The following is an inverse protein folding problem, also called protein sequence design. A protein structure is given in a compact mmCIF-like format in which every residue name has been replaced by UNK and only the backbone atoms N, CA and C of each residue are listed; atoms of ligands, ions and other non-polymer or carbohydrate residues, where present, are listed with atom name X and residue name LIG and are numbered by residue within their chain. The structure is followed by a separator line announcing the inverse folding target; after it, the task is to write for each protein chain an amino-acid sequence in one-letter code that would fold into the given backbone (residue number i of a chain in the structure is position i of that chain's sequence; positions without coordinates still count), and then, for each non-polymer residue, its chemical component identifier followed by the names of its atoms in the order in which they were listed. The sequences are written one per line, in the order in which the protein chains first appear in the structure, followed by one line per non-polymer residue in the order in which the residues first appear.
data_IF_093839813184
#
_entry.id   IF_093839813184
#
_cell.length_a   1.000
_cell.length_b   1.000
_cell.length_c   1.000
_cell.angle_alpha   90.00
_cell.angle_beta   90.00
_cell.angle_gamma   90.00
#
_symmetry.space_group_name_H-M   'P 1'
#
loop_
_entity.id
_entity.type
_entity.pdbx_description
1 polymer ?
#
# COMPACT_ATOMS: atom_id res chain seq x y z
N UNK A 1 18.62 -8.24 -20.97
CA UNK A 1 17.85 -7.10 -20.54
C UNK A 1 17.60 -7.29 -19.15
N UNK A 2 18.67 -6.80 -17.69
CA UNK A 2 18.41 -6.93 -16.78
C UNK A 2 17.65 -5.58 -16.06
N UNK A 3 16.51 -5.86 -15.65
CA UNK A 3 15.43 -5.21 -14.88
C UNK A 3 16.20 -4.79 -13.68
N UNK A 4 17.08 -3.65 -13.69
CA UNK A 4 17.44 -3.04 -12.06
C UNK A 4 16.50 -2.54 -11.26
N UNK A 5 16.16 -3.75 -10.94
CA UNK A 5 15.21 -3.52 -9.59
C UNK A 5 15.71 -3.18 -8.45
N UNK A 6 15.23 -1.82 -8.47
CA UNK A 6 15.63 -0.59 -7.91
C UNK A 6 15.03 -0.99 -6.21
N UNK A 7 16.24 -1.29 -5.77
CA UNK A 7 15.62 -1.86 -4.02
C UNK A 7 15.04 -0.94 -3.26
N UNK A 8 14.41 0.32 -4.00
CA UNK A 8 14.30 1.41 -3.01
C UNK A 8 12.23 1.38 -3.27
N UNK A 9 11.95 0.59 -4.25
CA UNK A 9 10.46 0.72 -5.00
C UNK A 9 9.53 -0.33 -3.58
N UNK A 10 10.44 -1.23 -3.44
CA UNK A 10 9.95 -2.21 -2.17
C UNK A 10 9.77 -1.78 -0.90
N UNK A 11 10.25 -1.07 -0.44
CA UNK A 11 10.45 -0.08 0.58
C UNK A 11 9.25 1.26 0.63
N UNK A 12 8.94 1.79 -0.45
CA UNK A 12 7.54 2.53 -1.04
C UNK A 12 6.51 2.51 -0.49
N UNK A 13 6.07 1.10 -0.55
CA UNK A 13 4.75 0.48 -0.66
C UNK A 13 4.05 0.48 0.35
N UNK A 14 2.79 1.03 0.87
CA UNK A 14 1.79 -0.08 1.95
C UNK A 14 1.47 -1.03 1.89
N UNK A 15 1.20 -1.61 3.27
CA UNK A 15 1.28 -2.77 3.00
C UNK A 15 -0.26 -3.12 1.91
N UNK A 16 -0.75 -4.51 1.47
CA UNK A 16 -1.09 -5.14 0.82
C UNK A 16 -3.21 -4.59 1.34
N UNK A 17 -3.09 -4.65 2.34
CA UNK A 17 -4.24 -4.78 3.18
C UNK A 17 -4.61 -3.14 3.41
N UNK A 18 -3.45 -2.47 3.91
CA UNK A 18 -3.58 -0.59 3.35
C UNK A 18 -4.27 -0.19 2.21
N UNK A 19 -3.05 -0.68 0.85
CA UNK A 19 -3.64 -0.23 -0.30
C UNK A 19 -4.78 -0.67 -1.03
N UNK A 20 -5.99 -2.04 -0.15
CA UNK A 20 -6.93 -2.27 -0.27
C UNK A 20 -7.97 -1.53 0.21
N UNK A 21 -7.65 -1.40 1.15
CA UNK A 21 -8.98 -0.44 2.37
C UNK A 21 -8.88 0.92 1.30
N UNK A 22 -7.80 1.45 0.67
CA UNK A 22 -7.54 3.06 0.35
C UNK A 22 -8.69 2.61 -0.86
N UNK A 23 -8.40 1.97 -1.87
CA UNK A 23 -8.84 1.46 -2.94
C UNK A 23 -10.24 1.62 -2.82
N UNK A 24 -10.80 0.84 -1.93
CA UNK A 24 -12.43 0.67 -1.50
C UNK A 24 -13.14 1.91 -0.91
N UNK A 25 -11.98 3.06 -0.04
CA UNK A 25 -12.59 4.19 -0.03
C UNK A 25 -12.77 4.95 -1.17
N UNK A 26 -11.66 5.02 -2.20
CA UNK A 26 -11.51 5.90 -3.58
C UNK A 26 -12.46 5.48 -4.33
N UNK A 27 -12.64 4.17 -4.35
CA UNK A 27 -13.17 3.79 -5.49
C UNK A 27 -14.47 2.71 -5.30
N UNK A 28 -15.36 3.04 -4.05
CA UNK A 28 -16.22 1.69 -3.49
C UNK A 28 -16.95 1.07 -4.89
N UNK A 29 -17.37 1.50 -6.36
CA UNK A 29 -17.26 0.72 -6.96
C UNK A 29 -16.62 -0.13 -8.00
N UNK A 30 -15.54 -0.52 -7.42
CA UNK A 30 -14.81 -1.41 -8.16
C UNK A 30 -15.26 -2.92 -7.64
N UNK A 31 -14.80 -3.60 -9.09
CA UNK A 31 -15.30 -5.14 -8.71
C UNK A 31 -13.89 -6.02 -8.37
N UNK A 32 -13.93 -7.17 -7.62
CA UNK A 32 -12.66 -7.84 -7.81
C UNK A 32 -11.72 -7.82 -8.33
N UNK A 33 -11.95 -7.93 -9.74
CA UNK A 33 -11.02 -7.61 -10.91
C UNK A 33 -10.42 -6.24 -10.74
N UNK A 34 -11.20 -5.12 -10.69
CA UNK A 34 -10.82 -4.09 -11.12
C UNK A 34 -9.60 -3.80 -9.75
N UNK A 35 -9.69 -3.82 -8.45
CA UNK A 35 -9.51 -4.38 -7.21
C UNK A 35 -8.08 -4.97 -7.87
N UNK A 36 -8.16 -6.03 -8.32
CA UNK A 36 -6.48 -6.50 -8.65
C UNK A 36 -5.96 -6.38 -9.31
N UNK A 37 -6.12 -5.75 -10.64
CA UNK A 37 -5.64 -4.66 -11.29
C UNK A 37 -5.34 -3.48 -11.08
N UNK A 38 -5.11 -3.05 -10.32
CA UNK A 38 -5.39 -1.21 -9.45
C UNK A 38 -4.40 -1.83 -8.47
N UNK A 39 -4.48 -2.85 -7.63
CA UNK A 39 -3.51 -3.67 -6.81
C UNK A 39 -1.97 -4.06 -7.78
N UNK A 40 -2.18 -4.21 -8.83
CA UNK A 40 -1.03 -5.03 -9.43
C UNK A 40 -0.54 -6.23 -9.19
N UNK A 41 -2.11 -7.44 -8.89
CA UNK A 41 -2.02 -8.67 -8.21
C UNK A 41 -2.87 -9.47 -9.13
N UNK A 42 -2.97 -10.89 -8.60
CA UNK A 42 -3.75 -12.07 -8.89
C UNK A 42 -4.94 -11.64 -8.38
N UNK A 43 -6.06 -12.42 -9.18
CA UNK A 43 -7.38 -12.40 -9.09
C UNK A 43 -7.42 -13.09 -7.77
N UNK A 44 -6.84 -14.09 -8.06
CA UNK A 44 -6.63 -14.82 -6.43
C UNK A 44 -6.18 -14.59 -5.22
N UNK A 45 -5.36 -13.76 -4.96
CA UNK A 45 -4.99 -12.99 -3.96
C UNK A 45 -5.50 -11.69 -3.61
N UNK A 46 -5.82 -10.67 -4.86
CA UNK A 46 -7.35 -10.36 -4.44
C UNK A 46 -8.53 -10.65 -3.73
N UNK A 47 -9.08 -11.98 -4.00
CA UNK A 47 -10.07 -13.02 -3.12
C UNK A 47 -9.64 -12.64 -1.91
N UNK A 48 -8.55 -13.32 -1.75
CA UNK A 48 -7.93 -13.85 -0.27
C UNK A 48 -7.78 -12.68 0.24
N UNK A 49 -7.51 -11.68 0.02
CA UNK A 49 -7.52 -10.27 0.93
C UNK A 49 -8.89 -9.57 1.59
N UNK A 50 -9.69 -9.43 0.35
CA UNK A 50 -11.02 -9.46 0.89
C UNK A 50 -11.76 -10.19 1.86
N UNK A 51 -11.42 -11.45 1.44
CA UNK A 51 -11.81 -12.81 2.36
C UNK A 51 -11.46 -12.85 3.83
N UNK A 52 -10.31 -12.26 3.88
CA UNK A 52 -9.20 -11.40 5.21
C UNK A 52 -10.14 -10.48 5.49
N UNK A 53 -10.35 -9.54 4.98
CA UNK A 53 -10.84 -7.94 5.35
C UNK A 53 -12.36 -8.38 5.85
N UNK A 54 -13.19 -9.01 5.19
CA UNK A 54 -14.66 -9.32 5.58
C UNK A 54 -14.67 -10.39 6.99
N UNK A 55 -13.54 -11.17 6.97
CA UNK A 55 -13.21 -11.97 8.11
C UNK A 55 -13.03 -11.23 9.09
N UNK A 56 -12.51 -10.00 9.21
CA UNK A 56 -11.93 -8.98 10.41
C UNK A 56 -13.40 -8.02 10.61
N UNK A 57 -14.05 -7.98 9.64
CA UNK A 57 -15.50 -6.90 9.51
C UNK A 57 -14.68 -5.61 9.33
N UNK A 58 -13.66 -5.46 8.65
CA UNK A 58 -13.29 -3.78 8.00
C UNK A 58 -13.60 -3.75 7.31
N UNK A 59 -14.45 -4.79 6.60
CA UNK A 59 -15.35 -4.20 4.66
C UNK A 59 -16.74 -4.97 4.98
N UNK A 60 -17.92 -4.75 4.71
CA UNK A 60 -18.92 -5.67 3.88
C UNK A 60 -18.91 -5.78 2.31
N UNK A 61 -19.75 -6.62 2.16
CA UNK A 61 -19.84 -6.85 0.51
C UNK A 61 -21.87 -6.68 0.33
N UNK A 62 -21.97 -5.91 -0.21
CA UNK A 62 -23.50 -5.91 -0.58
C UNK A 62 -23.49 -6.33 -2.04
N UNK A 63 -24.70 -6.78 -1.85
CA UNK A 63 -25.43 -7.03 -3.35
C UNK A 63 -25.91 -6.38 -4.09
N UNK A 64 -24.49 -6.09 -5.23
CA UNK A 64 -25.24 -5.13 -6.21
C UNK A 64 -25.87 -5.61 -7.67
N UNK A 65 -27.25 -5.60 -8.34
CA UNK A 65 -27.98 -6.30 -8.73
C UNK A 65 -27.40 -4.71 -10.07
N UNK A 66 -26.53 -4.72 -10.82
CA UNK A 66 -26.36 -4.13 -12.33
C UNK A 66 -27.69 -5.01 -13.15
N UNK A 67 -28.67 -4.04 -13.71
CA UNK A 67 -29.42 -4.56 -14.98
C UNK A 67 -28.41 -4.94 -16.77
N UNK A 68 -28.16 -5.79 -16.16
CA UNK A 68 -27.93 -7.30 -17.18
C UNK A 68 -27.26 -8.42 -16.41
N UNK A 69 -27.91 -9.23 -15.80
CA UNK A 69 -27.87 -10.58 -15.23
C UNK A 69 -25.99 -10.87 -14.67
N UNK A 70 -25.20 -10.20 -14.13
CA UNK A 70 -24.49 -10.69 -13.43
C UNK A 70 -24.66 -9.74 -12.18
N UNK A 71 -24.71 -10.56 -10.87
CA UNK A 71 -24.75 -10.48 -9.62
C UNK A 71 -23.08 -10.18 -9.24
N UNK A 72 -22.64 -8.45 -9.03
CA UNK A 72 -21.89 -8.10 -8.56
C UNK A 72 -21.66 -7.58 -7.35
N UNK A 73 -20.54 -8.23 -6.71
CA UNK A 73 -20.54 -7.63 -4.90
C UNK A 73 -19.81 -5.91 -5.16
N UNK A 74 -20.44 -5.29 -4.21
CA UNK A 74 -19.84 -3.97 -3.71
C UNK A 74 -19.16 -4.31 -2.47
N UNK A 75 -18.06 -4.01 -2.54
CA UNK A 75 -17.30 -4.18 -1.08
C UNK A 75 -17.36 -2.67 -0.18
N UNK A 76 -17.64 -2.49 0.63
CA UNK A 76 -17.80 -1.14 1.25
C UNK A 76 -17.00 -1.47 2.81
N UNK A 77 -16.44 -0.52 2.91
CA UNK A 77 -15.92 -0.30 4.29
C UNK A 77 -16.55 0.00 5.81
N UNK A 78 -16.66 -0.62 6.36
CA UNK A 78 -17.07 -0.27 7.76
C UNK A 78 -16.46 0.60 8.44
N UNK A 79 -16.99 1.12 9.65
CA UNK A 79 -16.61 2.62 10.23
C UNK A 79 -15.57 1.75 11.21
N UNK A 80 -15.45 0.44 11.58
CA UNK A 80 -14.26 -0.51 12.39
C UNK A 80 -13.24 -0.39 10.76
N UNK A 81 -13.50 -0.36 9.45
CA UNK A 81 -12.17 -0.21 8.63
C UNK A 81 -11.81 0.77 8.22
N UNK A 82 -13.03 1.29 8.45
CA UNK A 82 -11.83 3.21 8.45
C UNK A 82 -10.64 3.57 9.48
N UNK A 83 -11.27 3.20 10.55
CA UNK A 83 -10.16 2.95 12.13
C UNK A 83 -9.30 2.19 11.50
N UNK A 84 -8.91 1.47 11.32
CA UNK A 84 -8.24 0.64 10.95
C UNK A 84 -7.29 0.48 9.70
N UNK A 85 -7.75 1.36 8.96
CA UNK A 85 -7.10 2.06 7.77
C UNK A 85 -6.14 3.09 8.08
N UNK A 86 -6.82 3.78 9.66
CA UNK A 86 -5.99 4.94 9.77
C UNK A 86 -4.83 4.44 10.59
N UNK A 87 -5.14 3.67 11.11
CA UNK A 87 -4.03 2.76 12.38
C UNK A 87 -2.91 2.46 11.56
N UNK A 88 -3.73 1.72 10.48
CA UNK A 88 -2.23 1.04 9.06
C UNK A 88 -1.43 1.88 8.25
N UNK A 89 -2.06 3.88 8.80
CA UNK A 89 -1.62 4.55 7.91
C UNK A 89 -0.76 5.52 8.33
N UNK A 90 -1.18 5.56 9.88
CA UNK A 90 -0.52 6.00 11.01
C UNK A 90 1.08 4.77 11.33
N UNK A 91 1.39 3.84 11.43
CA UNK A 91 2.11 2.68 11.60
C UNK A 91 2.88 2.87 9.99
N UNK A 92 2.59 2.79 9.08
CA UNK A 92 2.83 2.95 7.87
C UNK A 92 3.75 4.67 7.60
N UNK A 93 3.40 5.41 8.21
CA UNK A 93 3.99 7.06 7.86
C UNK A 93 5.17 6.83 9.04
N UNK A 94 5.06 6.08 10.33
CA UNK A 94 6.14 6.51 11.46
C UNK A 94 7.36 5.16 10.76
N UNK A 95 6.63 4.33 10.39
CA UNK A 95 8.29 3.29 9.46
C UNK A 95 8.62 4.39 8.26
N UNK A 96 8.23 5.17 7.85
CA UNK A 96 8.70 5.90 6.64
C UNK A 96 9.38 7.53 6.91
N UNK A 97 9.01 7.71 8.19
CA UNK A 97 10.02 9.08 9.04
C UNK A 97 10.99 8.48 9.43
N UNK A 98 11.11 7.12 9.84
CA UNK A 98 12.38 6.47 10.37
C UNK A 98 13.70 6.20 9.40
N UNK A 99 12.94 5.55 8.16
CA UNK A 99 13.18 5.23 6.90
C UNK A 99 13.85 6.40 6.59
N UNK A 100 13.67 7.62 6.68
CA UNK A 100 13.80 8.66 6.14
C UNK A 100 15.32 9.64 6.95
N UNK A 101 14.96 9.24 8.29
CA UNK A 101 15.73 10.05 9.12
C UNK A 101 17.09 8.92 8.79
N UNK A 102 17.02 7.87 9.00
CA UNK A 102 18.56 6.70 8.46
C UNK A 102 18.89 7.38 6.95
N UNK A 103 18.57 7.45 6.01
CA UNK A 103 18.84 7.54 5.15
C UNK A 103 19.45 9.10 5.07
N UNK A 104 18.49 10.35 5.90
CA UNK A 104 19.26 11.77 6.33
C UNK A 104 20.72 11.16 6.93
N UNK A 105 20.61 10.68 7.94
CA UNK A 105 21.91 10.35 8.35
C UNK A 105 23.31 9.97 7.52
N UNK A 106 22.56 8.94 7.00
CA UNK A 106 23.94 8.62 5.21
C UNK A 106 24.03 9.41 4.95
N UNK A 107 23.24 10.04 4.12
CA UNK A 107 23.70 11.36 3.40
C UNK A 107 24.67 12.43 4.10
N UNK A 108 24.82 12.37 5.20
CA UNK A 108 25.26 13.55 5.77
C UNK A 108 26.71 12.94 6.25
N UNK A 109 26.66 11.80 6.66
CA UNK A 109 28.05 10.75 6.93
C UNK A 109 28.70 11.13 5.37
N UNK A 110 28.06 10.63 4.45
CA UNK A 110 29.32 10.54 2.80
C UNK A 110 29.59 11.92 2.13
N UNK A 111 28.53 12.65 2.96
CA UNK A 111 28.92 14.54 2.50
C UNK A 111 30.32 15.02 3.35
N UNK A 112 30.26 14.32 4.57
CA UNK A 112 31.44 14.85 5.57
C UNK A 112 32.85 14.05 4.76
N UNK A 113 32.81 12.58 4.87
CA UNK A 113 33.65 11.71 4.12
C UNK A 113 34.58 12.51 2.73
N UNK A 114 33.24 12.92 1.68
CA UNK A 114 33.98 13.06 0.50
C UNK A 114 34.23 15.04 0.90
N UNK A 115 33.99 15.64 1.76
CA UNK A 115 34.70 16.84 2.54
C UNK A 115 36.04 16.82 3.01
N UNK A 116 36.09 15.45 3.82
CA UNK A 116 37.42 15.45 4.31
C UNK A 116 38.70 14.48 3.71
N UNK A 117 38.02 13.98 2.40
CA UNK A 117 39.31 13.37 1.23
C UNK A 117 39.52 14.46 0.73
N UNK A 118 38.80 15.52 0.26
CA UNK A 118 38.63 16.37 -0.82
C UNK A 118 39.87 17.82 0.04
N UNK A 119 40.30 17.74 1.23
CA UNK A 119 41.12 18.54 2.40
C UNK A 119 42.27 17.78 2.31
N UNK A 120 42.58 16.43 1.86
CA UNK A 120 44.07 15.58 1.98
C UNK A 120 44.43 15.59 0.66
N UNK A 121 43.92 16.22 -0.71
CA UNK A 121 44.32 16.21 -1.74
C UNK A 121 44.53 17.81 -2.46
N UNK A 122 44.52 18.66 -1.07
CA UNK A 122 45.04 20.42 -1.80
C UNK A 122 45.83 20.55 -0.53
#
# INVERSE_FOLDING_TARGET
MNADTDPSASAATPSAHLELLRLLEQHPEYSQRELAAALGVSLGKAHYLLKALLGKGWIKAQNFRRSNHKLGYLYVLTPQGVGERMQLTQLFLARKEREYEMLRSQITTLREELAAQNKQIS
#
